data_IF_052840990217
#
_entry.id   IF_052840990217
#
_cell.length_a   1.000
_cell.length_b   1.000
_cell.length_c   1.000
_cell.angle_alpha   90.00
_cell.angle_beta   90.00
_cell.angle_gamma   90.00
#
_symmetry.space_group_name_H-M   'P 1'
#
loop_
_entity.id
_entity.type
_entity.pdbx_description
1 polymer ?
#
# COMPACT_ATOMS: atom_id res chain seq x y z
N UNK A 1 13.23 9.36 -34.74
CA UNK A 1 12.62 8.44 -34.31
C UNK A 1 13.10 7.96 -32.69
N UNK A 2 11.93 8.77 -31.58
CA UNK A 2 12.01 8.59 -30.74
C UNK A 2 11.70 7.67 -30.00
N UNK A 3 12.40 6.88 -29.68
CA UNK A 3 12.44 5.41 -28.60
C UNK A 3 11.64 6.18 -27.27
N UNK A 4 10.49 6.40 -27.68
CA UNK A 4 9.34 6.34 -26.64
C UNK A 4 8.97 4.77 -25.80
N UNK A 5 10.10 4.19 -25.30
CA UNK A 5 9.49 3.05 -24.00
C UNK A 5 7.83 2.84 -24.16
N UNK A 6 7.47 1.91 -24.66
CA UNK A 6 5.97 2.08 -24.46
C UNK A 6 5.49 2.36 -22.71
N UNK A 7 4.58 3.00 -23.08
CA UNK A 7 3.64 3.87 -21.94
C UNK A 7 3.77 2.63 -20.62
N UNK A 8 4.68 2.98 -20.06
CA UNK A 8 4.85 1.84 -18.23
C UNK A 8 3.87 1.66 -17.63
N UNK A 9 2.67 2.66 -17.60
CA UNK A 9 1.27 2.58 -16.93
C UNK A 9 0.44 2.45 -18.11
N UNK A 10 -0.66 0.97 -18.37
CA UNK A 10 -1.71 1.02 -18.89
C UNK A 10 -3.31 0.94 -17.93
N UNK A 11 -3.05 1.36 -16.63
CA UNK A 11 -3.71 1.09 -16.10
C UNK A 11 -3.95 2.40 -14.65
N UNK A 12 -4.73 2.64 -13.98
CA UNK A 12 -5.23 3.21 -13.19
C UNK A 12 -5.67 2.64 -11.71
N UNK A 13 -5.04 2.70 -10.36
CA UNK A 13 -5.33 2.24 -9.34
C UNK A 13 -6.00 3.16 -8.46
N UNK A 14 -7.00 4.17 -8.64
CA UNK A 14 -7.35 5.32 -7.68
C UNK A 14 -8.49 4.90 -6.88
N UNK A 15 -8.54 5.33 -5.40
CA UNK A 15 -10.00 5.21 -4.60
C UNK A 15 -9.34 3.80 -3.42
N UNK A 16 -10.62 3.61 -2.63
CA UNK A 16 -10.27 3.18 -1.30
C UNK A 16 -10.69 1.56 -1.87
N UNK A 17 -10.17 0.49 -1.96
CA UNK A 17 -10.79 -0.87 -1.60
C UNK A 17 -11.71 -1.12 -1.04
N UNK A 18 -13.23 -1.51 -1.65
CA UNK A 18 -14.08 -1.89 -0.68
C UNK A 18 -14.21 -3.43 0.24
N UNK A 19 -14.24 -2.90 1.46
CA UNK A 19 -14.36 -3.87 2.53
C UNK A 19 -13.19 -4.46 3.40
N UNK A 20 -12.41 -4.67 4.03
CA UNK A 20 -11.25 -5.52 5.38
C UNK A 20 -10.67 -6.86 4.74
N UNK A 21 -10.57 -7.72 3.69
CA UNK A 21 -9.90 -8.43 3.34
C UNK A 21 -8.57 -7.69 2.71
N UNK A 22 -7.61 -8.19 3.30
CA UNK A 22 -5.94 -7.78 2.25
C UNK A 22 -5.84 -8.94 1.75
N UNK A 23 -5.96 -10.21 1.74
CA UNK A 23 -5.26 -11.50 0.84
C UNK A 23 -6.13 -11.39 -0.60
N UNK A 24 -7.75 -11.53 -0.45
CA UNK A 24 -8.83 -11.36 -1.79
C UNK A 24 -8.62 -9.92 -2.32
N UNK A 25 -8.27 -8.93 -1.98
CA UNK A 25 -7.69 -7.64 -2.40
C UNK A 25 -6.52 -7.49 -3.13
N UNK A 26 -5.08 -8.22 -2.53
CA UNK A 26 -4.12 -8.41 -2.79
C UNK A 26 -4.17 -9.58 -4.55
N UNK A 27 -5.09 -10.95 -4.07
CA UNK A 27 -5.55 -11.39 -5.70
C UNK A 27 -5.82 -10.95 -6.69
N UNK A 28 -6.92 -10.06 -6.64
CA UNK A 28 -7.76 -9.48 -7.54
C UNK A 28 -6.40 -8.57 -8.07
N UNK A 29 -6.04 -7.36 -7.14
CA UNK A 29 -4.77 -6.71 -8.12
C UNK A 29 -3.71 -7.69 -8.87
N UNK A 30 -3.26 -8.29 -8.46
CA UNK A 30 -2.44 -8.69 -8.83
C UNK A 30 -2.99 -9.95 -9.69
N UNK A 31 -4.21 -10.66 -10.34
CA UNK A 31 -4.75 -11.82 -11.37
C UNK A 31 -4.69 -10.35 -12.40
N UNK A 32 -5.64 -9.20 -12.17
CA UNK A 32 -6.23 -8.47 -13.22
C UNK A 32 -4.89 -7.14 -13.35
N UNK A 33 -3.79 -7.09 -12.48
CA UNK A 33 -3.17 -5.95 -12.83
C UNK A 33 -1.58 -6.15 -12.95
N UNK A 34 -1.14 -7.39 -12.62
CA UNK A 34 0.31 -7.70 -12.96
C UNK A 34 1.23 -7.05 -13.90
N UNK A 35 1.05 -6.89 -15.26
CA UNK A 35 1.44 -6.55 -16.57
C UNK A 35 1.31 -5.20 -16.94
N UNK A 36 0.69 -4.34 -15.88
CA UNK A 36 0.19 -3.11 -16.20
C UNK A 36 0.52 -2.01 -14.79
N UNK A 37 -0.08 -2.48 -13.17
CA UNK A 37 0.16 -1.53 -12.82
C UNK A 37 -0.50 -2.32 -11.25
N UNK A 38 0.23 -3.44 -10.72
CA UNK A 38 0.14 -4.55 -9.59
C UNK A 38 0.25 -2.90 -8.47
N UNK A 39 -0.27 -2.80 -7.50
CA UNK A 39 -0.08 -1.85 -6.34
C UNK A 39 -0.88 -2.31 -5.19
N UNK A 40 -0.19 -1.52 -3.88
CA UNK A 40 -0.77 -2.01 -2.49
C UNK A 40 -2.12 -1.04 -2.39
N UNK A 41 -3.00 -1.48 -2.89
CA UNK A 41 -4.86 -1.34 -2.38
C UNK A 41 -4.53 -0.45 -0.99
N UNK A 42 -5.29 0.65 -0.19
CA UNK A 42 -5.76 0.92 0.91
C UNK A 42 -7.20 0.09 0.99
N UNK A 43 -7.60 -0.34 2.50
CA UNK A 43 -8.58 -0.43 2.94
C UNK A 43 -9.50 0.02 4.09
N UNK A 44 -9.82 1.12 3.84
CA UNK A 44 -9.96 2.22 5.13
C UNK A 44 -10.84 1.47 6.21
N UNK A 45 -11.88 0.51 5.41
CA UNK A 45 -12.96 -0.26 6.12
C UNK A 45 -12.70 -1.02 7.49
N UNK A 46 -11.25 -1.29 7.77
CA UNK A 46 -10.85 -1.91 8.61
C UNK A 46 -10.49 -1.02 9.95
N UNK A 47 -10.81 0.59 9.69
CA UNK A 47 -10.56 1.70 10.85
C UNK A 47 -9.33 2.16 11.09
N UNK A 48 -9.48 2.98 11.79
CA UNK A 48 -7.69 3.74 11.80
C UNK A 48 -6.75 2.54 11.83
N UNK A 49 -5.76 3.91 11.10
CA UNK A 49 -4.24 3.23 10.67
C UNK A 49 -4.44 2.52 9.52
N UNK A 50 -5.72 1.85 8.83
CA UNK A 50 -5.59 1.35 7.48
C UNK A 50 -6.07 2.29 6.23
N UNK A 51 -6.55 3.48 6.62
CA UNK A 51 -6.93 4.52 5.96
C UNK A 51 -5.20 5.23 5.25
N UNK A 52 -5.65 6.17 4.04
CA UNK A 52 -4.76 6.73 3.59
C UNK A 52 -3.22 7.59 4.49
N UNK A 53 -3.93 8.01 5.57
CA UNK A 53 -3.24 9.14 6.59
C UNK A 53 -3.05 7.83 7.47
N UNK A 54 -3.11 6.82 8.46
CA UNK A 54 -2.85 5.78 8.84
C UNK A 54 -1.13 5.44 8.43
N UNK A 55 -1.63 4.45 7.09
CA UNK A 55 -0.53 4.23 5.82
C UNK A 55 0.67 5.11 5.75
N UNK A 56 0.27 6.49 5.74
CA UNK A 56 0.76 7.63 5.46
C UNK A 56 1.95 7.57 6.79
N UNK A 57 1.54 7.61 7.92
CA UNK A 57 1.99 7.79 9.17
C UNK A 57 3.09 6.16 9.61
N UNK A 58 2.51 4.94 9.04
CA UNK A 58 3.38 3.82 9.26
C UNK A 58 4.58 4.14 8.52
N UNK A 59 5.18 4.87 7.86
CA UNK A 59 6.22 5.60 6.63
C UNK A 59 7.07 6.15 7.12
N UNK A 60 6.31 6.79 8.25
CA UNK A 60 7.53 8.09 8.47
C UNK A 60 8.64 7.71 9.96
N UNK A 61 9.76 7.88 9.69
CA UNK A 61 10.37 7.62 10.64
C UNK A 61 10.84 8.82 11.48
N UNK A 62 10.97 8.62 12.85
CA UNK A 62 11.43 9.35 14.04
C UNK A 62 9.57 10.29 14.07
N UNK A 63 8.32 9.89 13.45
CA UNK A 63 7.56 10.47 13.75
C UNK A 63 6.47 9.72 14.03
N UNK A 64 5.54 10.01 14.92
CA UNK A 64 4.54 8.75 15.35
C UNK A 64 3.20 9.60 15.44
N UNK A 65 2.13 8.87 15.02
CA UNK A 65 0.86 9.43 14.97
C UNK A 65 -0.13 9.07 15.85
N UNK A 66 -1.20 9.40 16.42
CA UNK A 66 -2.40 8.97 17.16
C UNK A 66 -3.35 10.02 16.66
N UNK A 67 -4.80 9.46 17.36
CA UNK A 67 -6.00 9.85 16.85
C UNK A 67 -6.29 10.89 18.04
N UNK A 68 -7.54 11.91 17.77
CA UNK A 68 -8.10 12.68 18.53
C UNK A 68 -9.80 12.45 17.48
N UNK A 69 -10.40 13.47 18.15
CA UNK A 69 -11.96 13.40 17.29
C UNK A 69 -11.95 13.88 16.30
N UNK A 70 -11.25 14.97 15.95
CA UNK A 70 -11.32 15.58 14.50
C UNK A 70 -10.37 15.13 13.65
N UNK A 71 -9.50 13.54 14.12
CA UNK A 71 -8.89 13.11 13.27
C UNK A 71 -7.06 12.55 13.77
N UNK A 72 -6.04 12.06 12.64
CA UNK A 72 -5.12 11.85 13.60
C UNK A 72 -4.00 13.32 14.08
N UNK A 73 -3.64 13.49 14.69
CA UNK A 73 -2.27 14.42 15.21
C UNK A 73 -1.06 13.57 15.31
N UNK A 74 0.31 14.63 15.39
CA UNK A 74 1.36 13.61 15.60
C UNK A 74 1.76 13.85 17.15
N UNK A 75 2.51 12.72 17.77
CA UNK A 75 2.75 12.63 18.84
C UNK A 75 4.57 12.21 18.86
N UNK A 76 4.57 12.37 20.02
CA UNK A 76 6.66 12.33 20.58
C UNK A 76 6.95 11.01 20.11
N UNK A 77 5.81 10.09 20.75
CA UNK A 77 6.27 8.51 20.57
C UNK A 77 5.44 7.76 20.17
N UNK A 78 5.94 6.74 19.58
CA UNK A 78 5.00 5.56 18.73
C UNK A 78 3.68 4.73 19.76
N UNK A 79 2.47 5.40 19.69
CA UNK A 79 1.05 4.95 20.49
C UNK A 79 0.62 3.55 19.82
N UNK A 80 -0.42 3.33 20.49
CA UNK A 80 -1.28 2.15 19.99
C UNK A 80 -1.57 2.29 18.63
N UNK A 81 -2.39 3.72 17.83
CA UNK A 81 -2.49 3.62 16.65
C UNK A 81 -0.98 3.55 15.47
N UNK A 82 -0.24 3.85 15.82
CA UNK A 82 1.03 4.22 15.30
C UNK A 82 1.64 2.65 14.63
N UNK A 83 1.37 1.56 16.17
CA UNK A 83 1.75 0.51 15.97
C UNK A 83 0.84 -0.68 15.28
N UNK A 84 -0.90 0.20 15.30
CA UNK A 84 -1.40 -0.73 14.52
C UNK A 84 -1.77 -0.55 12.98
N UNK A 85 -0.94 1.10 12.79
CA UNK A 85 -1.46 1.20 10.89
C UNK A 85 0.37 0.37 11.01
N UNK A 86 0.83 0.47 11.09
CA UNK A 86 2.30 -0.58 11.09
C UNK A 86 2.06 -1.78 10.22
N UNK A 87 1.32 -2.45 11.76
CA UNK A 87 0.79 -3.95 11.88
C UNK A 87 0.12 -4.25 10.44
N UNK A 88 -1.16 -3.37 10.13
CA UNK A 88 -2.28 -3.19 9.00
C UNK A 88 -1.18 -3.01 7.88
N UNK A 89 -0.47 -2.36 7.67
CA UNK A 89 0.27 -2.01 6.47
C UNK A 89 1.39 -3.35 5.85
N UNK A 90 2.13 -4.10 6.89
CA UNK A 90 2.45 -5.27 6.98
C UNK A 90 2.27 -6.19 6.64
N UNK A 91 0.44 -6.61 7.15
CA UNK A 91 -0.39 -7.38 7.00
C UNK A 91 -0.88 -7.36 5.40
N UNK A 92 -0.81 -5.88 4.79
CA UNK A 92 -1.17 -5.91 3.35
C UNK A 92 -0.32 -5.77 2.46
N UNK A 93 1.14 -5.82 2.64
CA UNK A 93 2.40 -6.22 1.86
C UNK A 93 2.68 -7.67 2.00
N UNK A 94 2.18 -8.13 3.26
CA UNK A 94 2.28 -9.56 2.99
C UNK A 94 1.32 -10.26 2.35
N UNK A 95 0.14 -9.64 2.38
CA UNK A 95 -1.04 -10.42 1.25
C UNK A 95 -0.32 -10.35 -0.29
N UNK A 96 0.02 -8.94 -0.49
CA UNK A 96 0.44 -8.87 -1.58
C UNK A 96 1.85 -9.53 -2.36
N UNK A 97 2.60 -9.88 -1.35
CA UNK A 97 3.96 -10.88 -1.41
C UNK A 97 3.32 -11.89 -1.38
N UNK A 98 2.53 -12.52 -1.11
CA UNK A 98 1.60 -14.13 -1.09
C UNK A 98 1.03 -14.34 -1.98
N UNK A 99 -0.12 -13.12 -3.21
CA UNK A 99 -0.47 -13.07 -4.19
C UNK A 99 0.83 -13.31 -5.65
N UNK A 100 1.81 -12.76 -5.08
CA UNK A 100 2.89 -12.58 -6.15
C UNK A 100 3.44 -13.90 -6.35
N UNK A 101 3.88 -14.42 -5.31
CA UNK A 101 4.81 -15.49 -5.24
C UNK A 101 3.26 -17.16 -5.78
N UNK A 102 2.48 -16.87 -5.58
CA UNK A 102 1.33 -17.71 -5.51
C UNK A 102 0.70 -17.74 -7.02
N UNK A 103 0.91 -16.11 -7.77
CA UNK A 103 0.83 -16.65 -9.48
C UNK A 103 2.26 -16.70 -10.35
N UNK A 104 2.85 -17.00 -9.79
CA UNK A 104 4.48 -17.13 -9.97
C UNK A 104 5.54 -16.08 -10.87
N UNK A 105 5.21 -14.91 -10.28
CA UNK A 105 5.39 -13.86 -10.81
C UNK A 105 6.56 -13.67 -9.69
N UNK A 106 7.72 -14.29 -9.22
CA UNK A 106 8.96 -14.19 -8.88
C UNK A 106 9.29 -13.75 -10.17
N UNK A 107 10.71 -13.14 -10.12
CA UNK A 107 11.68 -13.00 -11.26
C UNK A 107 10.88 -12.70 -13.12
N UNK A 108 9.98 -12.80 -12.97
CA UNK A 108 9.20 -12.50 -14.39
C UNK A 108 9.66 -11.29 -15.12
N UNK A 109 10.00 -10.20 -14.23
CA UNK A 109 10.49 -8.73 -14.93
C UNK A 109 9.18 -8.07 -14.40
N UNK A 110 8.17 -8.34 -14.33
CA UNK A 110 6.47 -7.25 -13.78
C UNK A 110 7.19 -6.39 -13.05
N UNK A 111 6.56 -5.25 -12.74
CA UNK A 111 7.04 -4.27 -11.73
C UNK A 111 5.59 -3.98 -11.04
N UNK A 112 5.87 -3.56 -9.72
CA UNK A 112 5.11 -3.36 -8.64
C UNK A 112 5.17 -1.49 -8.51
N UNK A 113 3.72 -1.17 -9.01
CA UNK A 113 3.67 0.06 -8.66
C UNK A 113 3.91 0.78 -7.15
N UNK A 114 5.00 1.30 -6.51
CA UNK A 114 5.29 1.78 -4.84
C UNK A 114 5.15 2.99 -5.41
N UNK A 115 3.80 3.67 -4.37
CA UNK A 115 3.31 5.07 -4.35
C UNK A 115 4.08 5.23 -2.91
N UNK A 116 5.57 5.66 -2.94
CA UNK A 116 6.36 5.38 -2.29
C UNK A 116 6.97 7.59 -1.71
N UNK A 117 7.07 7.67 -0.59
CA UNK A 117 8.27 9.49 -0.81
C UNK A 117 9.04 8.95 -0.77
N UNK A 118 9.88 9.38 -2.31
CA UNK A 118 11.23 9.57 -1.87
C UNK A 118 11.89 10.02 -1.30
N UNK A 119 13.26 9.28 -0.68
CA UNK A 119 13.93 9.74 0.11
C UNK A 119 15.21 9.76 -0.02
N UNK A 120 15.65 10.29 -1.51
CA UNK A 120 16.68 11.15 -2.06
C UNK A 120 17.24 12.01 -1.08
N UNK A 121 18.29 12.03 -0.02
CA UNK A 121 19.42 12.92 0.00
C UNK A 121 20.28 12.38 0.29
#
# INVERSE_FOLDING_TARGET
>A
MSDFAPPFARATGIGSWPGTAARPAAEVVVGELADALAHLVELPARGVGADMLGRAGALLLDLAVDTVPRGYRIVARPGTVTRRAVSLLNEDMDALEEAWETAGLRGSGQVVKVQARDRSR
#
